data_IF_581276003907
#
_entry.id   IF_581276003907
#
_cell.length_a   1.000
_cell.length_b   1.000
_cell.length_c   1.000
_cell.angle_alpha   90.00
_cell.angle_beta   90.00
_cell.angle_gamma   90.00
#
_symmetry.space_group_name_H-M   'P 1'
#
loop_
_entity.id
_entity.type
_entity.pdbx_description
1 polymer ?
#
# COMPACT_ATOMS: atom_id res chain seq x y z
N UNK A 1 -16.88 -10.30 -3.34
CA UNK A 1 -16.22 -8.42 -3.87
C UNK A 1 -15.74 -8.35 -2.69
N UNK A 2 -14.63 -7.62 -2.90
CA UNK A 2 -13.89 -6.39 -1.60
C UNK A 2 -14.83 -5.36 -1.41
N UNK A 3 -15.83 -5.51 -0.53
CA UNK A 3 -16.77 -4.41 -0.38
C UNK A 3 -15.72 -3.20 -0.17
N UNK A 4 -14.02 -3.34 0.76
CA UNK A 4 -13.46 -2.78 1.30
C UNK A 4 -12.63 -1.64 -0.08
N UNK A 5 -13.25 -1.60 -1.33
CA UNK A 5 -12.66 -0.94 -1.96
C UNK A 5 -13.45 0.49 -2.31
N UNK A 6 -14.61 0.21 -1.89
CA UNK A 6 -15.92 1.53 -2.38
C UNK A 6 -15.52 2.34 -0.76
N UNK A 7 -15.62 3.66 -1.54
CA UNK A 7 -14.94 4.85 -0.76
C UNK A 7 -13.75 4.72 -0.37
N UNK A 8 -12.75 4.34 -0.71
CA UNK A 8 -10.74 4.64 -0.82
C UNK A 8 -10.92 6.58 -0.66
N UNK A 9 -10.18 7.09 0.32
CA UNK A 9 -9.92 8.19 -0.01
C UNK A 9 -8.54 8.48 -0.37
N UNK A 10 -8.05 7.95 -1.50
CA UNK A 10 -6.80 7.83 -2.20
C UNK A 10 -6.10 9.43 -1.61
N UNK A 11 -5.06 9.41 -0.65
CA UNK A 11 -4.30 10.17 -0.61
C UNK A 11 -5.30 11.88 -0.07
N UNK A 12 -5.91 11.75 0.15
CA UNK A 12 -6.70 12.68 0.98
C UNK A 12 -6.24 13.83 1.95
N UNK A 13 -5.32 12.70 2.74
CA UNK A 13 -4.70 13.46 3.97
C UNK A 13 -3.79 12.95 4.00
N UNK A 14 -2.57 12.87 2.43
CA UNK A 14 -0.97 12.98 2.48
C UNK A 14 -0.40 13.81 3.40
N UNK A 15 0.26 13.77 4.05
CA UNK A 15 1.44 14.38 4.49
C UNK A 15 0.84 15.80 5.63
N UNK A 16 -0.55 14.86 6.20
CA UNK A 16 -1.05 15.29 7.54
C UNK A 16 -1.41 14.27 8.85
N UNK A 17 -0.54 12.85 7.81
CA UNK A 17 -0.68 11.96 9.20
C UNK A 17 0.19 12.11 10.77
N UNK A 18 -0.75 12.01 11.90
CA UNK A 18 0.03 11.52 13.29
C UNK A 18 -0.23 10.56 13.74
N UNK A 19 1.70 10.24 14.27
CA UNK A 19 1.71 8.54 14.23
C UNK A 19 1.42 8.14 15.51
N UNK A 20 0.93 6.67 15.19
CA UNK A 20 0.20 6.26 16.46
C UNK A 20 1.13 5.37 16.97
N UNK A 21 1.37 4.28 17.78
CA UNK A 21 2.04 3.29 18.39
C UNK A 21 2.51 2.21 17.06
N UNK A 22 3.50 1.64 16.67
CA UNK A 22 4.17 1.14 15.60
C UNK A 22 3.95 1.48 14.40
N UNK A 23 3.76 3.16 14.66
CA UNK A 23 3.78 3.73 13.46
C UNK A 23 5.07 4.65 13.00
N UNK A 24 5.55 5.42 12.30
CA UNK A 24 6.06 6.83 12.19
C UNK A 24 5.49 7.53 10.91
N UNK A 25 5.18 9.17 11.45
CA UNK A 25 4.94 10.18 10.39
C UNK A 25 6.21 10.85 9.64
N UNK A 26 6.02 10.52 8.39
CA UNK A 26 6.92 11.21 7.59
C UNK A 26 6.42 12.82 7.46
N UNK A 27 7.24 13.79 8.06
CA UNK A 27 6.70 14.89 7.96
C UNK A 27 6.91 15.34 6.83
N UNK A 28 7.81 15.13 5.79
CA UNK A 28 8.05 16.00 4.95
C UNK A 28 8.92 14.74 3.89
N UNK A 29 8.80 14.91 2.68
CA UNK A 29 9.03 14.31 1.61
C UNK A 29 10.96 14.16 1.13
N UNK A 30 11.64 15.62 2.07
CA UNK A 30 12.58 15.71 2.19
C UNK A 30 13.33 15.16 3.25
N UNK A 31 12.57 14.59 4.33
CA UNK A 31 13.20 13.35 5.52
C UNK A 31 13.85 11.90 4.92
N UNK A 32 13.21 11.68 3.50
CA UNK A 32 13.66 10.64 2.97
C UNK A 32 14.96 10.25 3.06
N UNK A 33 15.65 10.89 2.81
CA UNK A 33 17.46 10.60 2.94
C UNK A 33 17.81 10.47 4.44
N UNK A 34 17.24 10.72 4.98
CA UNK A 34 17.63 10.44 6.14
C UNK A 34 16.77 9.59 7.45
N UNK A 35 15.48 9.26 6.93
CA UNK A 35 14.82 8.31 7.39
C UNK A 35 15.29 6.70 7.77
N UNK A 36 16.18 6.40 7.23
CA UNK A 36 16.57 4.91 7.21
C UNK A 36 15.43 3.89 6.85
N UNK A 37 14.63 4.61 5.95
CA UNK A 37 13.38 3.57 5.81
C UNK A 37 14.04 3.07 3.81
N UNK A 38 13.08 1.93 3.53
CA UNK A 38 13.23 1.10 2.51
C UNK A 38 11.49 1.62 1.94
N UNK A 39 11.26 1.83 0.49
CA UNK A 39 10.01 2.54 -0.07
C UNK A 39 9.42 1.09 0.09
N UNK A 40 8.17 1.20 0.33
CA UNK A 40 7.11 -0.15 0.33
C UNK A 40 7.29 -0.20 -1.61
N UNK A 41 7.08 -1.62 -1.73
CA UNK A 41 7.04 -2.15 -3.64
C UNK A 41 5.45 -1.41 -4.06
N UNK A 42 5.96 -0.85 -5.14
CA UNK A 42 5.57 -0.03 -6.33
C UNK A 42 4.74 -0.85 -7.68
N UNK A 43 6.15 -1.99 -7.67
CA UNK A 43 5.95 -2.85 -9.30
C UNK A 43 5.79 -4.34 -8.91
N UNK A 44 4.87 -4.94 -9.45
CA UNK A 44 4.57 -6.19 -9.48
C UNK A 44 5.83 -7.25 -9.27
N UNK A 45 6.63 -7.11 -9.72
CA UNK A 45 8.13 -7.94 -9.58
C UNK A 45 8.76 -7.81 -8.40
N UNK A 46 8.57 -6.57 -8.03
CA UNK A 46 9.43 -6.29 -6.37
C UNK A 46 8.55 -7.88 -5.45
N UNK A 47 9.50 -7.86 -4.73
CA UNK A 47 9.09 -9.18 -3.46
C UNK A 47 8.28 -8.54 -2.20
N UNK A 48 7.64 -9.08 -1.62
CA UNK A 48 6.55 -8.38 -0.23
C UNK A 48 8.11 -8.69 0.47
N UNK A 49 8.22 -7.45 1.21
CA UNK A 49 9.02 -7.34 2.27
C UNK A 49 8.32 -8.14 3.71
N UNK A 50 6.79 -8.04 3.64
CA UNK A 50 6.06 -8.73 5.02
C UNK A 50 6.15 -10.71 4.72
N UNK A 51 5.53 -11.07 3.40
CA UNK A 51 5.29 -12.26 3.49
C UNK A 51 6.32 -13.07 2.24
N UNK A 52 6.88 -12.11 1.86
CA UNK A 52 7.83 -12.70 0.51
C UNK A 52 6.25 -13.88 -0.44
N UNK A 53 6.94 -15.03 -0.81
CA UNK A 53 6.11 -16.04 -1.53
C UNK A 53 4.87 -16.68 -0.64
N UNK A 54 4.94 -16.43 1.00
CA UNK A 54 3.90 -17.57 1.62
C UNK A 54 2.30 -17.70 1.36
N UNK A 55 1.77 -16.05 1.17
CA UNK A 55 0.66 -16.20 0.93
C UNK A 55 0.22 -16.94 -0.38
N UNK A 56 0.78 -16.77 -1.55
CA UNK A 56 0.42 -17.43 -2.95
C UNK A 56 0.94 -18.85 -2.81
N UNK A 57 1.85 -19.22 -2.10
CA UNK A 57 2.13 -20.95 -1.51
C UNK A 57 1.04 -21.73 -0.63
N UNK A 58 0.73 -20.90 0.21
CA UNK A 58 -0.24 -20.84 1.05
C UNK A 58 -1.35 -21.26 0.43
N UNK A 59 -2.14 -20.75 -0.39
CA UNK A 59 -3.41 -20.28 -1.27
C UNK A 59 -3.10 -21.45 -2.56
N UNK A 60 -1.93 -21.68 -3.29
CA UNK A 60 -1.82 -22.93 -4.23
C UNK A 60 -2.07 -24.09 -3.40
N UNK A 61 -1.21 -24.29 -2.32
CA UNK A 61 -1.25 -25.99 -1.67
C UNK A 61 -3.10 -26.08 -0.75
N UNK A 62 -3.54 -25.13 -0.83
CA UNK A 62 -5.14 -25.04 -0.32
C UNK A 62 -5.95 -24.98 -1.54
N UNK A 63 -5.56 -25.34 -2.72
CA UNK A 63 -6.15 -25.78 -4.28
C UNK A 63 -7.20 -24.07 -4.31
N UNK A 64 -6.85 -22.93 -3.63
CA UNK A 64 -8.01 -21.64 -3.83
C UNK A 64 -7.59 -21.15 -4.89
N UNK A 65 -8.30 -20.53 -6.02
CA UNK A 65 -7.87 -19.94 -7.49
C UNK A 65 -8.02 -18.80 -6.71
N UNK A 66 -6.81 -18.35 -6.65
CA UNK A 66 -6.93 -16.44 -6.26
C UNK A 66 -6.32 -15.63 -7.05
N UNK A 67 -6.16 -15.85 -8.11
CA UNK A 67 -5.45 -15.09 -8.94
C UNK A 67 -7.26 -14.21 -9.43
N UNK A 68 -7.75 -14.74 -9.88
CA UNK A 68 -8.79 -14.04 -10.50
C UNK A 68 -9.26 -12.64 -9.84
N UNK A 69 -9.65 -13.66 -8.46
CA UNK A 69 -10.22 -12.18 -7.22
C UNK A 69 -9.16 -11.15 -6.96
N UNK A 70 -7.85 -11.81 -6.76
CA UNK A 70 -7.21 -10.39 -6.66
C UNK A 70 -6.68 -9.75 -8.05
N UNK A 71 -6.35 -10.33 -9.32
CA UNK A 71 -6.97 -9.21 -10.35
C UNK A 71 -7.69 -8.45 -10.24
N UNK A 72 -9.45 -8.95 -9.73
CA UNK A 72 -10.66 -8.20 -9.76
C UNK A 72 -10.12 -6.94 -9.24
N UNK A 73 -9.83 -6.81 -7.86
CA UNK A 73 -9.37 -5.88 -6.76
C UNK A 73 -8.57 -5.18 -7.30
N UNK A 74 -7.63 -5.35 -8.25
CA UNK A 74 -6.20 -4.46 -9.01
C UNK A 74 -7.15 -3.48 -10.14
N UNK A 75 -7.86 -4.61 -10.75
CA UNK A 75 -8.60 -3.68 -11.80
C UNK A 75 -9.50 -2.44 -11.08
N UNK A 76 -9.76 -2.50 -10.06
CA UNK A 76 -10.77 -1.66 -9.25
C UNK A 76 -10.20 -0.67 -8.82
N UNK A 77 -9.19 -0.61 -7.92
CA UNK A 77 -7.77 0.06 -7.23
C UNK A 77 -7.37 0.82 -8.73
N UNK A 78 -7.22 0.21 -9.70
CA UNK A 78 -6.60 1.05 -10.92
C UNK A 78 -7.70 2.32 -11.64
N UNK A 79 -8.83 1.63 -11.80
CA UNK A 79 -9.87 2.38 -12.14
C UNK A 79 -10.29 3.37 -10.80
N UNK A 80 -10.79 3.44 -9.67
CA UNK A 80 -10.30 4.67 -9.07
C UNK A 80 -9.52 5.18 -8.56
N UNK A 81 -8.02 4.98 -8.84
CA UNK A 81 -6.74 5.71 -9.09
C UNK A 81 -6.62 6.67 -10.01
N UNK A 82 -7.82 6.49 -11.04
CA UNK A 82 -7.74 7.67 -12.27
C UNK A 82 -8.06 9.05 -11.45
N UNK A 83 -8.69 8.83 -10.83
CA UNK A 83 -8.96 10.12 -9.93
C UNK A 83 -8.45 11.16 -9.31
N UNK A 84 -6.98 10.52 -8.94
CA UNK A 84 -5.84 11.22 -8.63
C UNK A 84 -5.19 12.07 -9.48
N UNK A 85 -5.55 13.58 -9.24
CA UNK A 85 -4.89 14.84 -9.44
C UNK A 85 -2.90 14.63 -10.15
N UNK A 86 -2.40 14.92 -11.36
CA UNK A 86 -1.30 15.07 -11.75
C UNK A 86 -0.74 15.97 -10.19
N UNK A 87 0.71 15.26 -9.51
CA UNK A 87 1.29 16.41 -8.94
C UNK A 87 0.78 16.37 -7.58
N UNK A 88 -0.05 14.84 -7.31
CA UNK A 88 -0.65 15.22 -5.83
C UNK A 88 0.32 15.19 -4.81
N UNK A 89 0.91 14.84 -5.32
CA UNK A 89 2.39 14.38 -3.90
C UNK A 89 3.76 14.64 -4.66
N UNK A 90 3.93 16.05 -4.59
CA UNK A 90 4.81 16.87 -5.07
C UNK A 90 5.56 17.31 -4.04
N UNK A 91 7.18 17.74 -4.40
CA UNK A 91 7.85 18.67 -3.46
C UNK A 91 8.86 18.83 -4.91
N UNK A 92 9.07 20.48 -4.86
CA UNK A 92 9.64 21.15 -6.02
C UNK A 92 9.42 20.31 -7.53
N UNK A 93 10.24 19.79 -7.97
CA UNK A 93 10.37 19.20 -8.76
C UNK A 93 9.76 18.14 -9.08
N UNK A 94 10.04 17.49 -8.16
CA UNK A 94 9.94 15.69 -7.67
C UNK A 94 8.16 15.19 -8.08
N UNK A 95 8.00 14.51 -8.46
CA UNK A 95 6.58 14.17 -8.30
C UNK A 95 6.38 12.93 -7.94
N UNK A 96 6.07 12.47 -6.71
CA UNK A 96 6.25 11.20 -6.29
C UNK A 96 4.54 10.33 -6.57
N UNK A 97 3.50 11.71 -6.88
CA UNK A 97 1.94 10.72 -7.56
C UNK A 97 2.48 9.00 -7.89
N UNK A 98 3.12 9.62 -9.35
CA UNK A 98 3.49 8.05 -9.59
C UNK A 98 3.90 6.73 -8.70
N UNK A 99 4.88 6.46 -8.03
CA UNK A 99 5.48 6.04 -6.77
C UNK A 99 4.03 5.63 -5.57
N UNK A 100 3.43 6.49 -5.33
CA UNK A 100 2.54 6.57 -4.35
C UNK A 100 1.52 5.73 -4.71
N UNK A 101 0.86 6.14 -6.04
CA UNK A 101 -0.19 5.02 -7.39
C UNK A 101 0.69 3.68 -7.43
N UNK A 102 1.71 3.39 -7.61
CA UNK A 102 2.89 2.19 -7.78
C UNK A 102 1.76 1.53 -6.66
N UNK A 103 2.51 1.96 -5.35
CA UNK A 103 2.42 1.17 -3.69
C UNK A 103 1.14 1.04 -3.46
N UNK A 104 -0.12 1.96 -3.94
CA UNK A 104 -1.45 1.74 -3.77
C UNK A 104 -1.52 0.43 -4.52
N UNK A 105 -1.45 0.13 -5.78
CA UNK A 105 -2.17 -0.97 -6.62
C UNK A 105 -1.43 -2.25 -6.19
N UNK A 106 0.25 -1.52 -5.95
CA UNK A 106 0.33 -3.21 -4.47
C UNK A 106 0.16 -3.64 -3.13
N UNK A 107 -0.62 -2.97 -2.79
CA UNK A 107 -1.02 -2.94 -1.34
C UNK A 107 -2.44 -3.62 -1.85
N UNK A 108 -3.31 -3.19 -2.54
CA UNK A 108 -4.39 -3.89 -2.81
C UNK A 108 -4.39 -5.33 -3.52
N UNK A 109 -3.45 -5.89 -4.16
CA UNK A 109 -3.09 -6.97 -4.35
C UNK A 109 -2.75 -7.96 -3.28
N UNK A 110 -1.59 -7.28 -2.23
CA UNK A 110 -1.19 -8.31 -1.25
C UNK A 110 -2.42 -7.93 -0.29
N UNK A 111 -2.98 -7.21 -0.19
CA UNK A 111 -4.12 -7.14 1.09
C UNK A 111 -5.30 -8.34 0.42
N UNK A 112 -5.40 -8.15 -0.80
CA UNK A 112 -6.37 -8.92 -1.35
C UNK A 112 -6.04 -10.89 -1.40
N UNK A 113 -4.41 -10.86 -1.18
CA UNK A 113 -4.03 -12.58 -0.88
C UNK A 113 -4.29 -12.53 0.90
N UNK A 114 -3.55 -11.67 1.69
CA UNK A 114 -3.96 -11.79 2.80
C UNK A 114 -5.41 -12.11 3.30
N UNK A 115 -6.54 -11.45 2.90
CA UNK A 115 -7.72 -11.56 3.05
C UNK A 115 -8.54 -13.17 2.60
N UNK A 116 -7.95 -13.56 1.16
CA UNK A 116 -8.11 -14.53 0.69
C UNK A 116 -7.64 -16.15 1.44
N UNK A 117 -6.04 -15.77 2.29
CA UNK A 117 -5.39 -16.39 3.07
C UNK A 117 -6.07 -16.78 4.33
N UNK A 118 -6.76 -16.00 4.72
CA UNK A 118 -7.34 -15.80 6.29
C UNK A 118 -6.11 -15.37 7.36
N UNK A 119 -5.56 -14.47 7.01
CA UNK A 119 -4.26 -13.74 7.29
C UNK A 119 -4.30 -12.74 7.13
N UNK A 120 -5.15 -12.28 7.88
CA UNK A 120 -5.13 -10.61 8.62
C UNK A 120 -3.70 -10.10 8.90
N UNK A 121 -3.13 -9.15 8.27
CA UNK A 121 -1.82 -8.35 8.99
C UNK A 121 -1.51 -7.24 8.41
N UNK A 122 -0.16 -7.06 7.92
CA UNK A 122 0.20 -6.04 7.50
C UNK A 122 -0.13 -4.99 6.07
N UNK A 123 -0.65 -5.79 4.95
CA UNK A 123 -0.93 -5.23 3.96
C UNK A 123 -2.72 -4.97 4.61
N UNK A 124 -3.64 -5.31 4.97
CA UNK A 124 -4.64 -4.64 5.32
C UNK A 124 -4.57 -3.43 6.29
N UNK A 125 -4.06 -3.58 7.14
CA UNK A 125 -3.61 -2.77 7.74
C UNK A 125 -3.45 -1.39 6.61
N UNK A 126 -2.21 -0.93 6.02
CA UNK A 126 -2.13 -0.62 4.88
C UNK A 126 -2.98 -0.28 4.16
N UNK A 127 -4.05 -0.75 4.13
CA UNK A 127 -5.21 -0.55 2.78
C UNK A 127 -6.29 0.42 3.75
N UNK A 128 -5.90 -0.05 5.32
CA UNK A 128 -6.97 1.01 6.30
C UNK A 128 -6.39 2.40 6.30
N UNK A 129 -4.90 2.40 5.71
CA UNK A 129 -4.20 3.69 6.20
C UNK A 129 -4.95 4.66 4.78
N UNK A 130 -4.75 4.11 3.36
CA UNK A 130 -5.54 4.39 2.46
C UNK A 130 -6.45 4.78 2.57
N UNK A 131 -7.72 4.08 3.04
CA UNK A 131 -8.98 4.61 3.47
C UNK A 131 -8.99 5.41 3.91
N UNK A 132 -8.14 5.98 4.88
CA UNK A 132 -8.20 7.34 5.80
C UNK A 132 -7.57 8.26 4.58
N UNK A 133 -6.93 8.09 3.71
CA UNK A 133 -6.64 9.36 2.68
C UNK A 133 -5.10 9.27 3.22
N UNK A 134 -4.34 8.43 3.82
CA UNK A 134 -2.71 8.26 3.71
C UNK A 134 -1.92 7.65 2.87
N UNK A 135 -0.74 8.03 2.95
CA UNK A 135 0.34 7.21 2.12
C UNK A 135 1.40 6.21 2.55
N UNK A 136 0.94 5.19 3.48
CA UNK A 136 1.89 4.22 3.91
C UNK A 136 2.80 4.00 2.77
N UNK A 137 4.17 4.32 2.93
CA UNK A 137 5.05 4.80 1.87
C UNK A 137 6.13 3.75 2.26
N UNK A 138 6.90 3.62 3.51
CA UNK A 138 8.35 2.16 4.01
C UNK A 138 8.24 1.55 4.73
N UNK A 139 9.34 1.32 5.15
CA UNK A 139 9.47 0.14 6.26
C UNK A 139 10.86 0.98 7.10
N UNK A 140 10.61 1.05 8.13
CA UNK A 140 12.11 1.04 8.80
C UNK A 140 12.63 -0.26 9.33
N UNK A 141 13.84 -0.59 9.86
CA UNK A 141 14.60 -2.21 9.32
C UNK A 141 13.77 -3.02 10.24
N UNK A 142 13.18 -2.39 11.73
CA UNK A 142 12.25 -3.07 12.47
C UNK A 142 10.99 -3.39 11.71
N UNK A 143 10.75 -3.28 11.06
CA UNK A 143 9.28 -3.43 10.95
C UNK A 143 8.34 -2.42 10.50
N UNK A 144 8.76 -1.09 11.44
CA UNK A 144 7.56 0.06 11.66
C UNK A 144 7.10 0.62 10.50
N UNK A 145 5.85 0.79 10.23
CA UNK A 145 5.46 1.59 9.33
C UNK A 145 5.67 2.84 9.08
N UNK A 146 5.82 3.53 7.93
CA UNK A 146 6.58 4.63 7.84
C UNK A 146 5.24 5.20 6.79
N UNK A 147 4.41 6.28 7.43
CA UNK A 147 3.13 6.91 6.50
C UNK A 147 3.02 8.63 6.37
N UNK A 148 3.35 8.95 5.13
CA UNK A 148 2.77 10.29 4.75
C UNK A 148 1.45 10.66 4.59
#
# INVERSE_FOLDING_TARGET
MMEALDNISWFRAAGTFQAQPGQLALPSLHAWDSASMDWLPTSRGQPDPVHGDALPTLLKQAGTPYLQAVMANYKLALHSLRCVPDRLISKGAHDFTPAAIGAALYCVRMASLEMLAQREGFWLAALDLYRQGHWPCGLVADGTLVVY
#
